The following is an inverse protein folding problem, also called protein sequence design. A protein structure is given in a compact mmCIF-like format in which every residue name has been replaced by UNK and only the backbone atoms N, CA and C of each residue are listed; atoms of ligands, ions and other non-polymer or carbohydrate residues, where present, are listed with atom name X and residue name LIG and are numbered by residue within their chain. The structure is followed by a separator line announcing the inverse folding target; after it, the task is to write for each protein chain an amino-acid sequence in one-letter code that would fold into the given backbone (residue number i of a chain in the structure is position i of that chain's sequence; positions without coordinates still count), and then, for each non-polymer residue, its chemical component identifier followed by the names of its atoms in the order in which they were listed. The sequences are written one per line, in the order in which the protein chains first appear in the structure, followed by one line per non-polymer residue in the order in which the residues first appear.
data_IF_411733334593
#
_entry.id   IF_411733334593
#
_cell.length_a   1.000
_cell.length_b   1.000
_cell.length_c   1.000
_cell.angle_alpha   90.00
_cell.angle_beta   90.00
_cell.angle_gamma   90.00
#
_symmetry.space_group_name_H-M   'P 1'
#
loop_
_entity.id
_entity.type
_entity.pdbx_description
1 polymer ?
#
# COMPACT_ATOMS: atom_id res chain seq x y z
N UNK A 1 25.56 -14.22 -12.76
CA UNK A 1 23.69 -14.61 -12.45
C UNK A 1 23.84 -13.47 -11.32
N UNK A 2 24.14 -12.45 -11.34
CA UNK A 2 24.22 -11.22 -10.24
C UNK A 2 22.91 -10.66 -9.74
N UNK A 3 21.83 -12.07 -9.56
CA UNK A 3 20.43 -11.18 -9.34
C UNK A 3 19.72 -12.06 -7.92
N UNK A 4 20.64 -12.75 -7.21
CA UNK A 4 20.03 -12.50 -5.65
C UNK A 4 20.73 -12.75 -4.29
N UNK A 5 21.20 -11.03 -4.55
CA UNK A 5 21.65 -11.01 -3.00
C UNK A 5 21.43 -9.73 -2.79
N UNK A 6 20.28 -8.93 -2.73
CA UNK A 6 19.70 -8.25 -2.02
C UNK A 6 19.82 -8.67 -0.58
N UNK A 7 20.26 -8.19 0.34
CA UNK A 7 20.42 -9.15 1.56
C UNK A 7 19.13 -8.22 2.20
N UNK A 8 18.58 -9.45 3.12
CA UNK A 8 17.60 -9.12 3.71
C UNK A 8 17.74 -8.38 5.15
N UNK A 9 18.08 -7.61 4.68
CA UNK A 9 17.90 -6.84 6.06
C UNK A 9 16.69 -6.72 6.73
N UNK A 10 16.55 -7.30 7.30
CA UNK A 10 15.32 -7.69 8.09
C UNK A 10 15.09 -5.87 9.06
N UNK A 11 13.55 -4.98 8.84
CA UNK A 11 13.68 -3.71 9.47
C UNK A 11 13.66 -4.20 10.98
N UNK A 12 14.67 -3.87 11.97
CA UNK A 12 14.70 -4.48 13.45
C UNK A 12 13.92 -2.91 14.09
N UNK A 13 12.91 -3.05 14.51
CA UNK A 13 12.09 -2.73 15.23
C UNK A 13 12.33 -2.04 16.85
N UNK A 14 12.51 -1.43 17.34
CA UNK A 14 13.02 -1.32 18.92
C UNK A 14 11.35 -2.08 19.47
N UNK A 15 10.94 -1.91 19.02
CA UNK A 15 9.56 -2.50 19.55
C UNK A 15 9.23 -3.56 19.54
N UNK A 16 9.00 -4.55 20.49
CA UNK A 16 8.56 -6.19 20.22
C UNK A 16 7.12 -6.59 19.16
N UNK A 17 6.69 -5.44 19.18
CA UNK A 17 5.10 -5.61 18.09
C UNK A 17 5.20 -5.50 17.16
N UNK A 18 6.09 -4.54 16.99
CA UNK A 18 7.26 -4.23 15.86
C UNK A 18 7.56 -5.52 15.00
N UNK A 19 8.39 -5.74 15.33
CA UNK A 19 8.90 -7.03 15.20
C UNK A 19 8.50 -7.92 14.69
N UNK A 20 7.12 -8.61 15.81
CA UNK A 20 6.25 -9.69 15.73
C UNK A 20 5.37 -8.95 14.54
N UNK A 21 5.00 -8.08 13.77
CA UNK A 21 4.15 -7.79 12.49
C UNK A 21 5.21 -8.01 11.66
N UNK A 22 6.34 -7.65 11.34
CA UNK A 22 6.92 -7.60 10.21
C UNK A 22 6.99 -9.27 9.88
N UNK A 23 7.79 -10.33 11.35
CA UNK A 23 7.81 -11.30 11.24
C UNK A 23 7.06 -12.21 10.55
N UNK A 24 5.28 -11.81 10.63
CA UNK A 24 4.20 -12.54 10.31
C UNK A 24 3.91 -12.39 8.98
N UNK A 25 4.18 -11.11 8.37
CA UNK A 25 3.69 -10.75 6.67
C UNK A 25 4.39 -10.03 6.16
N UNK A 26 5.00 -10.58 5.45
CA UNK A 26 6.45 -10.21 4.51
C UNK A 26 5.73 -8.70 2.93
N UNK A 27 5.60 -7.24 4.00
CA UNK A 27 4.99 -6.07 3.29
C UNK A 27 5.63 -5.76 2.25
N UNK A 28 6.85 -5.75 2.94
CA UNK A 28 8.01 -5.07 1.94
C UNK A 28 8.57 -6.00 0.93
N UNK A 29 8.41 -7.21 0.74
CA UNK A 29 8.62 -7.93 -0.14
C UNK A 29 7.56 -7.77 -1.15
N UNK A 30 6.15 -7.90 -0.70
CA UNK A 30 5.15 -7.75 -1.43
C UNK A 30 4.65 -6.69 -2.22
N UNK A 31 5.36 -5.61 -1.75
CA UNK A 31 5.10 -4.35 -2.03
C UNK A 31 6.33 -4.05 -3.16
N UNK A 32 7.52 -4.55 -3.08
CA UNK A 32 8.48 -4.58 -4.23
C UNK A 32 7.94 -5.45 -5.10
N UNK A 33 7.60 -6.87 -4.97
CA UNK A 33 7.38 -7.40 -5.70
C UNK A 33 6.21 -6.87 -7.05
N UNK A 34 5.03 -6.02 -5.98
CA UNK A 34 3.85 -5.69 -7.04
C UNK A 34 4.58 -4.58 -7.77
N UNK A 35 5.21 -4.02 -7.33
CA UNK A 35 5.94 -2.86 -8.15
C UNK A 35 7.01 -2.87 -9.20
N UNK A 36 7.60 -4.27 -9.31
CA UNK A 36 8.08 -5.05 -10.23
C UNK A 36 7.47 -5.31 -11.42
N UNK A 37 6.39 -6.40 -10.66
CA UNK A 37 5.58 -6.73 -12.24
C UNK A 37 4.33 -5.97 -12.46
N UNK A 38 4.12 -4.68 -11.86
CA UNK A 38 3.27 -3.44 -13.10
C UNK A 38 4.43 -2.84 -13.67
N UNK A 39 5.73 -2.77 -13.05
CA UNK A 39 6.24 -2.04 -14.30
C UNK A 39 6.73 -2.68 -15.27
N UNK A 40 6.99 -4.26 -15.06
CA UNK A 40 7.33 -4.84 -16.16
C UNK A 40 6.06 -4.99 -17.45
N UNK A 41 5.04 -4.90 -17.10
CA UNK A 41 3.47 -5.21 -17.60
C UNK A 41 3.14 -3.58 -18.45
N UNK A 42 4.30 -2.42 -18.30
CA UNK A 42 4.29 -1.45 -18.82
C UNK A 42 3.60 -0.33 -18.05
N UNK A 43 2.85 -0.73 -17.42
CA UNK A 43 1.69 0.42 -16.27
C UNK A 43 3.01 1.11 -15.51
N UNK A 44 2.07 2.53 -15.32
CA UNK A 44 2.71 3.78 -14.36
C UNK A 44 2.05 3.16 -12.91
N UNK A 45 2.85 3.18 -12.18
CA UNK A 45 3.24 2.74 -10.60
C UNK A 45 3.13 4.09 -9.55
N UNK A 46 2.15 4.34 -8.88
CA UNK A 46 1.75 5.10 -7.87
C UNK A 46 1.78 4.64 -6.79
N UNK A 47 2.96 5.19 -5.30
CA UNK A 47 2.55 4.96 -4.30
C UNK A 47 1.94 5.70 -3.25
N UNK A 48 1.21 5.66 -2.68
CA UNK A 48 -0.09 5.92 -2.17
C UNK A 48 0.45 6.00 -0.51
N UNK A 49 0.09 7.00 0.46
CA UNK A 49 -0.09 5.98 1.95
C UNK A 49 -1.41 6.07 2.36
N UNK A 50 -1.13 4.60 2.91
CA UNK A 50 -2.61 3.99 3.35
C UNK A 50 -2.98 4.95 5.04
N UNK A 51 -2.37 5.60 5.84
CA UNK A 51 -2.41 6.29 6.87
C UNK A 51 -3.74 7.17 7.07
N UNK A 52 -4.66 6.50 8.18
CA UNK A 52 -5.98 7.66 8.25
C UNK A 52 -6.78 7.05 7.12
N UNK A 53 -6.78 6.06 6.74
CA UNK A 53 -8.13 5.76 5.57
C UNK A 53 -9.13 5.41 6.34
N UNK A 54 -9.08 4.11 7.56
CA UNK A 54 -10.38 3.26 7.66
C UNK A 54 -11.05 3.89 8.84
N UNK A 55 -10.16 5.27 9.85
CA UNK A 55 -10.78 5.73 10.75
C UNK A 55 -11.46 7.22 10.52
N UNK A 56 -11.74 7.40 9.10
CA UNK A 56 -12.27 8.73 8.76
C UNK A 56 -13.98 8.76 8.94
N UNK A 57 -14.73 10.11 8.94
CA UNK A 57 -15.85 9.58 8.71
C UNK A 57 -16.04 9.85 7.14
N UNK A 58 -15.71 10.03 6.43
CA UNK A 58 -15.40 10.22 4.82
C UNK A 58 -15.37 8.65 4.31
N UNK A 59 -14.81 7.65 4.82
CA UNK A 59 -14.87 6.24 4.53
C UNK A 59 -16.06 5.56 4.74
N UNK A 60 -16.77 5.65 6.14
CA UNK A 60 -18.45 5.44 6.39
C UNK A 60 -19.07 6.05 5.58
N UNK A 61 -18.93 6.63 5.43
CA UNK A 61 -20.05 8.03 4.23
C UNK A 61 -19.55 7.38 2.99
N UNK A 62 -18.21 7.34 2.25
CA UNK A 62 -17.99 5.93 1.24
C UNK A 62 -19.06 4.90 0.83
N UNK A 63 -18.68 4.19 2.45
CA UNK A 63 -19.40 2.72 2.38
C UNK A 63 -20.69 2.52 2.49
N UNK A 64 -21.48 4.05 3.64
CA UNK A 64 -23.06 3.80 3.32
C UNK A 64 -23.70 4.53 1.88
N UNK A 65 -23.63 5.54 1.36
CA UNK A 65 -23.37 6.34 -0.07
C UNK A 65 -23.18 5.44 -0.98
N UNK A 66 -21.99 4.69 -1.23
CA UNK A 66 -21.99 3.90 -2.46
C UNK A 66 -22.15 2.61 -1.98
N UNK A 67 -22.29 1.76 -0.94
CA UNK A 67 -22.91 0.25 -0.77
C UNK A 67 -21.49 -0.39 -0.87
N UNK A 68 -20.31 0.16 -0.62
CA UNK A 68 -19.44 -0.91 -0.88
C UNK A 68 -19.12 -1.40 0.76
N UNK A 69 -18.09 -2.77 0.68
CA UNK A 69 -17.84 -3.20 1.05
C UNK A 69 -16.21 -2.23 1.76
N UNK A 70 -15.97 -3.02 3.14
CA UNK A 70 -14.78 -2.21 3.91
C UNK A 70 -13.61 -2.54 2.76
N UNK A 71 -13.37 -3.43 1.85
CA UNK A 71 -12.17 -3.47 1.36
C UNK A 71 -12.19 -2.60 -0.23
N UNK A 72 -13.76 -2.72 -1.06
CA UNK A 72 -14.13 -2.00 -1.66
C UNK A 72 -13.68 -0.30 -1.61
N UNK A 73 -14.07 -0.08 0.08
CA UNK A 73 -14.25 1.48 0.02
C UNK A 73 -12.46 1.84 -0.07
N UNK A 74 -11.80 0.83 1.02
CA UNK A 74 -10.47 1.16 1.23
C UNK A 74 -9.48 1.61 -0.51
N UNK A 75 -10.19 0.36 -1.21
CA UNK A 75 -9.49 0.82 -2.83
C UNK A 75 -9.69 1.79 -3.09
N UNK A 76 -11.26 2.18 -3.20
CA UNK A 76 -11.89 3.20 -4.07
C UNK A 76 -11.13 4.39 -2.74
N UNK A 77 -10.44 4.90 -2.15
CA UNK A 77 -10.32 6.02 -1.40
C UNK A 77 -8.54 5.64 -1.65
N UNK A 78 -7.75 5.07 -2.23
CA UNK A 78 -6.65 4.50 -2.26
C UNK A 78 -6.24 5.05 -3.64
N UNK A 79 -7.51 4.73 -4.54
CA UNK A 79 -7.55 5.25 -6.04
C UNK A 79 -7.63 6.63 -5.94
N UNK A 80 -8.56 7.40 -5.05
CA UNK A 80 -8.90 8.81 -5.51
C UNK A 80 -7.77 9.44 -5.02
N UNK A 81 -7.07 9.14 -3.77
CA UNK A 81 -5.61 9.64 -2.95
C UNK A 81 -4.50 9.77 -4.26
N UNK A 82 -4.13 8.68 -4.97
CA UNK A 82 -3.64 8.41 -5.95
C UNK A 82 -3.94 9.22 -7.18
N UNK A 83 -4.91 9.97 -8.03
CA UNK A 83 -5.48 10.60 -8.46
C UNK A 83 -5.26 11.72 -8.16
N UNK A 84 -5.10 12.53 -7.21
CA UNK A 84 -4.54 13.97 -6.49
C UNK A 84 -3.30 13.77 -6.36
N UNK A 85 -2.24 12.81 -6.40
CA UNK A 85 -0.37 12.63 -6.05
C UNK A 85 -0.62 13.10 -8.12
N UNK A 86 -1.49 12.74 -8.68
CA UNK A 86 -1.17 12.68 -10.09
C UNK A 86 -1.44 14.25 -10.36
N UNK A 87 -2.48 14.57 -10.38
CA UNK A 87 -3.12 15.96 -10.03
C UNK A 87 -1.85 17.18 -9.44
N UNK A 88 -1.22 17.18 -8.75
CA UNK A 88 -0.81 17.60 -8.36
C UNK A 88 0.82 17.70 -8.71
N UNK A 89 1.13 16.74 -9.64
CA UNK A 89 2.94 16.56 -10.18
C UNK A 89 2.45 16.84 -10.97
N UNK A 90 1.32 17.27 -12.21
CA UNK A 90 1.51 17.19 -13.51
C UNK A 90 1.44 18.46 -14.01
#
# INVERSE_FOLDING_TARGET
MLFLRISEEEEIYEDKSGNRKVSRFAKKQLLIHGVIKSLRLGFNVILVNPKGITNSEDYDNVMREKGFDRHTASAYIIALRGLEVIKNNG
#
